data_IF_037764667116
#
_entry.id   IF_037764667116
#
_cell.length_a   1.000
_cell.length_b   1.000
_cell.length_c   1.000
_cell.angle_alpha   90.00
_cell.angle_beta   90.00
_cell.angle_gamma   90.00
#
_symmetry.space_group_name_H-M   'P 1'
#
loop_
_entity.id
_entity.type
_entity.pdbx_description
1 polymer ?
#
# COMPACT_ATOMS: atom_id res chain seq x y z
N UNK A 1 41.18 12.99 23.74
CA UNK A 1 40.20 13.85 23.19
C UNK A 1 39.86 12.95 22.06
N UNK A 2 39.06 11.84 22.65
CA UNK A 2 37.81 11.89 22.22
C UNK A 2 37.20 12.06 20.69
N UNK A 3 36.90 10.83 20.10
CA UNK A 3 36.12 9.53 20.35
C UNK A 3 36.40 8.08 19.50
N UNK A 4 36.10 7.33 19.98
CA UNK A 4 36.32 5.58 19.14
C UNK A 4 34.63 5.61 19.00
N UNK A 5 34.53 5.49 17.20
CA UNK A 5 33.10 4.46 17.00
C UNK A 5 33.52 3.09 17.32
N UNK A 6 33.26 3.01 18.04
CA UNK A 6 33.25 1.26 18.81
C UNK A 6 31.68 1.46 19.04
N UNK A 7 31.48 0.18 17.45
CA UNK A 7 29.74 -0.01 17.12
C UNK A 7 29.90 -1.19 16.39
N UNK A 8 30.00 -2.54 17.69
CA UNK A 8 29.36 -4.16 17.74
C UNK A 8 29.18 -4.63 16.66
N UNK A 9 29.87 -5.58 16.40
CA UNK A 9 29.91 -6.63 15.42
C UNK A 9 28.26 -7.33 15.62
N UNK A 10 27.47 -7.17 14.92
CA UNK A 10 25.95 -8.29 15.30
C UNK A 10 26.54 -9.43 14.24
N UNK A 11 26.57 -10.12 15.31
CA UNK A 11 26.45 -12.20 14.69
C UNK A 11 25.02 -12.20 14.76
N UNK A 12 24.68 -12.36 13.46
CA UNK A 12 23.33 -13.23 13.39
C UNK A 12 23.07 -14.52 13.21
N UNK A 13 23.77 -15.09 14.46
CA UNK A 13 23.31 -16.77 14.28
C UNK A 13 22.77 -17.12 13.74
N UNK A 14 22.79 -18.03 12.72
CA UNK A 14 22.32 -19.43 12.44
C UNK A 14 20.42 -19.95 13.22
N UNK A 15 19.70 -19.88 12.79
CA UNK A 15 17.96 -20.22 13.20
C UNK A 15 17.84 -21.44 12.16
N UNK A 16 18.45 -22.49 12.57
CA UNK A 16 17.78 -23.96 11.60
C UNK A 16 16.34 -23.83 13.21
N UNK A 17 15.32 -23.80 12.38
CA UNK A 17 14.04 -24.54 12.83
C UNK A 17 13.37 -25.33 11.73
N UNK A 18 13.91 -26.63 12.02
CA UNK A 18 13.19 -27.71 11.69
C UNK A 18 12.31 -27.82 12.64
N UNK A 19 10.67 -27.86 12.02
CA UNK A 19 9.69 -28.07 12.72
C UNK A 19 8.36 -28.09 11.85
N UNK A 20 7.68 -29.19 11.60
CA UNK A 20 6.58 -29.75 10.42
C UNK A 20 5.70 -28.77 11.53
N UNK A 21 4.34 -28.55 10.67
CA UNK A 21 3.25 -27.78 10.91
C UNK A 21 2.46 -28.10 9.83
N UNK A 22 1.68 -28.76 9.71
CA UNK A 22 0.11 -29.03 9.27
C UNK A 22 -0.26 -28.01 8.28
N UNK A 23 -0.96 -28.21 6.78
CA UNK A 23 -1.77 -27.39 5.93
C UNK A 23 -2.77 -26.97 6.40
N UNK A 24 -2.19 -25.49 6.59
CA UNK A 24 -3.56 -24.70 6.59
C UNK A 24 -3.87 -24.09 5.08
N UNK A 25 -5.09 -24.61 4.64
CA UNK A 25 -5.22 -24.63 3.22
C UNK A 25 -6.14 -23.58 3.81
N UNK A 26 -5.58 -22.00 3.62
CA UNK A 26 -6.69 -21.21 3.84
C UNK A 26 -7.11 -20.50 2.70
N UNK A 27 -8.30 -21.45 2.61
CA UNK A 27 -9.43 -20.63 1.32
C UNK A 27 -10.19 -19.32 2.10
N UNK A 28 -9.92 -18.59 1.42
CA UNK A 28 -10.19 -17.14 1.45
C UNK A 28 -10.77 -16.91 0.25
N UNK A 29 -11.39 -17.74 -0.41
CA UNK A 29 -12.22 -17.31 -1.42
C UNK A 29 -13.16 -15.42 -0.59
N UNK A 30 -12.33 -14.39 -0.27
CA UNK A 30 -13.08 -13.44 0.04
C UNK A 30 -13.49 -12.87 -1.36
N UNK A 31 -14.73 -12.65 -1.69
CA UNK A 31 -15.10 -12.41 -2.82
C UNK A 31 -14.60 -10.75 -2.94
N UNK A 32 -13.71 -10.56 -3.61
CA UNK A 32 -13.04 -9.34 -3.93
C UNK A 32 -13.20 -8.23 -4.53
N UNK A 33 -14.70 -8.83 -5.72
CA UNK A 33 -15.11 -7.93 -6.28
C UNK A 33 -15.86 -6.73 -5.97
N UNK A 34 -17.30 -6.89 -4.64
CA UNK A 34 -17.52 -6.18 -3.94
C UNK A 34 -16.58 -5.11 -3.74
N UNK A 35 -15.81 -5.49 -2.72
CA UNK A 35 -15.01 -4.39 -2.00
C UNK A 35 -13.85 -3.71 -2.52
N UNK A 36 -13.91 -4.49 -3.62
CA UNK A 36 -12.25 -3.31 -4.77
C UNK A 36 -12.73 -2.11 -5.55
N UNK A 37 -14.22 -2.41 -5.83
CA UNK A 37 -15.46 -1.12 -6.55
C UNK A 37 -15.89 -0.14 -5.31
N UNK A 38 -15.64 -0.70 -3.74
CA UNK A 38 -15.72 0.00 -3.05
C UNK A 38 -14.83 1.08 -2.78
N UNK A 39 -13.48 0.13 -2.35
CA UNK A 39 -12.09 0.52 -2.43
C UNK A 39 -11.73 2.00 -3.90
N UNK A 40 -12.07 1.47 -4.94
CA UNK A 40 -11.72 2.46 -6.06
C UNK A 40 -12.42 3.91 -5.86
N UNK A 41 -13.96 3.65 -5.59
CA UNK A 41 -14.79 4.36 -5.45
C UNK A 41 -14.41 6.09 -4.25
N UNK A 42 -13.55 5.34 -2.93
CA UNK A 42 -13.35 6.06 -1.87
C UNK A 42 -12.09 6.75 -2.41
N UNK A 43 -11.01 5.83 -3.49
CA UNK A 43 -9.76 6.49 -3.72
C UNK A 43 -10.14 7.72 -5.05
N UNK A 44 -10.89 7.20 -5.69
CA UNK A 44 -11.15 8.15 -6.72
C UNK A 44 -11.86 9.49 -6.24
N UNK A 45 -12.79 9.61 -5.37
CA UNK A 45 -13.81 10.64 -4.19
C UNK A 45 -12.33 11.20 -4.11
N UNK A 46 -12.04 10.99 -3.07
CA UNK A 46 -11.00 11.27 -2.50
C UNK A 46 -9.75 12.29 -3.00
N UNK A 47 -9.31 11.48 -4.42
CA UNK A 47 -8.41 12.45 -5.45
C UNK A 47 -8.95 13.59 -6.03
N UNK A 48 -9.99 13.32 -6.48
CA UNK A 48 -11.08 14.22 -6.71
C UNK A 48 -11.09 15.43 -5.77
N UNK A 49 -11.14 15.44 -4.59
CA UNK A 49 -11.41 16.19 -3.48
C UNK A 49 -9.84 16.86 -3.50
N UNK A 50 -8.79 16.45 -3.02
CA UNK A 50 -7.79 16.96 -3.46
C UNK A 50 -7.35 17.21 -4.83
N UNK A 51 -7.56 17.34 -5.82
CA UNK A 51 -7.84 17.85 -6.74
C UNK A 51 -8.04 19.36 -7.19
N UNK A 52 -9.35 19.25 -6.17
CA UNK A 52 -9.99 20.48 -6.43
C UNK A 52 -9.61 21.50 -4.91
N UNK A 53 -8.99 20.94 -4.28
CA UNK A 53 -8.82 21.66 -2.91
C UNK A 53 -7.20 22.39 -3.66
N UNK A 54 -5.98 21.19 -4.39
CA UNK A 54 -5.03 21.48 -5.02
C UNK A 54 -4.61 22.98 -5.84
N UNK A 55 -6.17 22.90 -6.16
CA UNK A 55 -6.24 23.90 -7.61
C UNK A 55 -6.55 25.80 -6.73
N UNK A 56 -7.71 25.12 -5.60
CA UNK A 56 -8.19 26.14 -4.66
C UNK A 56 -6.95 26.88 -3.77
N UNK A 57 -6.15 26.22 -3.45
CA UNK A 57 -5.20 26.47 -2.79
C UNK A 57 -4.01 26.76 -2.94
N UNK A 58 -3.94 26.21 -4.78
CA UNK A 58 -2.82 27.16 -5.69
C UNK A 58 -1.47 25.92 -5.13
N UNK A 59 -1.85 24.72 -4.56
CA UNK A 59 -0.73 23.94 -3.97
C UNK A 59 0.08 22.70 -5.32
N UNK A 60 1.07 22.69 -5.66
CA UNK A 60 1.48 21.64 -6.15
C UNK A 60 2.07 20.44 -5.42
N UNK A 61 1.55 20.55 -4.28
CA UNK A 61 2.07 19.40 -3.47
C UNK A 61 0.97 18.53 -3.51
N UNK A 62 0.01 18.94 -3.01
CA UNK A 62 -1.49 18.51 -3.04
C UNK A 62 -2.25 17.61 -4.71
N UNK A 63 -1.60 18.59 -5.23
CA UNK A 63 -1.37 18.15 -6.92
C UNK A 63 -0.62 16.92 -6.96
N UNK A 64 0.41 16.85 -6.55
CA UNK A 64 1.19 15.86 -6.79
C UNK A 64 0.94 14.80 -6.01
N UNK A 65 0.38 14.76 -4.66
CA UNK A 65 -1.06 14.03 -4.37
C UNK A 65 -1.89 13.69 -4.36
N UNK A 66 -2.53 13.90 -5.55
CA UNK A 66 -3.34 13.76 -5.75
C UNK A 66 -3.38 12.88 -7.19
N UNK A 67 -2.24 12.90 -7.85
CA UNK A 67 -1.83 12.84 -9.50
C UNK A 67 -1.37 11.14 -8.67
N UNK A 68 -0.83 10.96 -7.88
CA UNK A 68 -0.34 9.14 -7.14
C UNK A 68 -1.54 8.76 -7.48
N UNK A 69 -2.52 9.11 -6.41
CA UNK A 69 -4.01 8.69 -5.84
C UNK A 69 -4.80 8.30 -7.02
N UNK A 70 -4.75 8.61 -8.23
CA UNK A 70 -5.19 8.56 -9.42
C UNK A 70 -4.69 7.36 -9.66
N UNK A 71 -3.39 7.32 -10.16
CA UNK A 71 -2.53 6.12 -10.50
C UNK A 71 -2.66 4.89 -9.99
N UNK A 72 -2.89 4.83 -9.00
CA UNK A 72 -3.07 3.77 -7.93
C UNK A 72 -4.84 3.27 -8.08
N UNK A 73 -5.69 4.30 -8.04
CA UNK A 73 -7.22 4.39 -8.41
C UNK A 73 -7.26 3.66 -9.46
N UNK A 74 -6.31 4.17 -10.78
CA UNK A 74 -6.40 3.30 -12.13
C UNK A 74 -6.17 1.91 -11.88
N UNK A 75 -5.11 1.64 -11.24
CA UNK A 75 -5.29 -0.17 -11.22
C UNK A 75 -5.99 -0.68 -10.23
N UNK A 76 -6.53 0.00 -9.21
CA UNK A 76 -8.02 -0.74 -8.74
C UNK A 76 -8.68 -0.82 -9.69
N UNK A 77 -9.32 0.12 -10.94
CA UNK A 77 -9.97 0.27 -11.54
C UNK A 77 -10.14 -0.61 -12.47
N UNK A 78 -8.81 -1.27 -13.04
CA UNK A 78 -8.74 -2.51 -13.64
C UNK A 78 -9.08 -3.66 -13.28
N UNK A 79 -8.30 -3.44 -12.28
CA UNK A 79 -8.39 -4.85 -11.10
C UNK A 79 -10.02 -5.33 -11.32
N UNK A 80 -10.81 -4.52 -10.58
CA UNK A 80 -12.02 -4.25 -10.21
C UNK A 80 -12.75 -4.76 -11.80
N UNK A 81 -12.24 -4.18 -12.83
CA UNK A 81 -13.17 -4.92 -13.98
C UNK A 81 -12.65 -5.90 -14.56
N UNK A 82 -11.51 -6.70 -14.02
CA UNK A 82 -10.87 -7.90 -14.18
C UNK A 82 -11.69 -9.00 -12.99
N UNK A 83 -12.29 -8.00 -11.89
CA UNK A 83 -13.07 -8.78 -10.75
C UNK A 83 -14.33 -9.07 -11.12
N UNK A 84 -15.12 -8.42 -12.04
CA UNK A 84 -16.52 -8.13 -12.11
C UNK A 84 -17.12 -9.15 -13.74
#
# INVERSE_FOLDING_TARGET
MSERHQQDHHDHRDHDKHGGHDGHAHHHHADAGPRLIWALLLTLGFAAVEAIAGLLSGSLALLGDAGHMVTDSMALGLAALAAV
#
